data_IF_307618015912
#
_entry.id   IF_307618015912
#
_cell.length_a   1.000
_cell.length_b   1.000
_cell.length_c   1.000
_cell.angle_alpha   90.00
_cell.angle_beta   90.00
_cell.angle_gamma   90.00
#
_symmetry.space_group_name_H-M   'P 1'
#
loop_
_entity.id
_entity.type
_entity.pdbx_description
1 polymer ?
#
# COMPACT_ATOMS: atom_id res chain seq x y z
N UNK A 1 -2.74 11.05 5.48
CA UNK A 1 -3.53 10.98 6.57
C UNK A 1 -4.30 12.51 5.97
N UNK A 2 -4.35 13.01 4.58
CA UNK A 2 -4.87 14.56 4.64
C UNK A 2 -6.21 14.72 4.88
N UNK A 3 -7.57 14.08 4.94
CA UNK A 3 -8.58 14.44 5.75
C UNK A 3 -8.68 14.52 7.05
N UNK A 4 -7.93 14.02 7.54
CA UNK A 4 -8.17 14.11 9.07
C UNK A 4 -7.46 14.99 9.67
N UNK A 5 -8.27 16.19 10.57
CA UNK A 5 -7.55 16.80 11.25
C UNK A 5 -7.43 16.44 12.64
N UNK A 6 -5.72 16.55 13.03
CA UNK A 6 -5.19 16.35 14.14
C UNK A 6 -3.77 16.93 14.29
N UNK A 7 -3.28 17.34 15.50
CA UNK A 7 -2.06 17.45 15.85
C UNK A 7 -1.18 16.56 15.47
N UNK A 8 -1.17 15.48 15.91
CA UNK A 8 -1.02 14.48 16.58
C UNK A 8 -1.07 12.57 15.80
N UNK A 9 -0.28 12.25 14.96
CA UNK A 9 -0.68 11.05 15.00
C UNK A 9 -1.58 9.69 15.67
N UNK A 10 -1.41 10.01 16.89
CA UNK A 10 -1.68 8.94 18.29
C UNK A 10 -2.96 9.93 18.28
N UNK A 11 -3.36 11.04 18.14
CA UNK A 11 -5.05 11.31 18.45
C UNK A 11 -5.60 10.73 17.30
N UNK A 12 -5.44 10.01 15.87
CA UNK A 12 -5.79 9.79 15.34
C UNK A 12 -6.26 7.71 15.41
N UNK A 13 -5.12 7.38 16.16
CA UNK A 13 -5.06 6.18 16.85
C UNK A 13 -6.04 6.44 18.26
N UNK A 14 -5.84 6.99 19.09
CA UNK A 14 -7.16 7.54 20.17
C UNK A 14 -8.67 7.54 19.21
N UNK A 15 -9.17 8.48 18.69
CA UNK A 15 -9.94 8.11 18.01
C UNK A 15 -10.91 7.17 17.53
N UNK A 16 -9.83 6.24 17.04
CA UNK A 16 -10.52 5.26 16.27
C UNK A 16 -10.68 4.09 17.56
N UNK A 17 -9.52 4.06 18.90
CA UNK A 17 -10.24 2.98 19.58
C UNK A 17 -11.41 4.03 20.40
N UNK A 18 -11.85 4.58 20.41
CA UNK A 18 -13.22 5.51 21.01
C UNK A 18 -14.14 5.05 20.14
N UNK A 19 -14.30 5.19 19.00
CA UNK A 19 -15.16 4.22 17.74
C UNK A 19 -15.53 2.72 17.89
N UNK A 20 -14.26 1.89 19.11
CA UNK A 20 -14.51 0.79 19.81
C UNK A 20 -13.86 -0.11 19.00
N UNK A 21 -12.30 0.25 18.02
CA UNK A 21 -11.72 -0.75 17.33
C UNK A 21 -11.08 -1.13 18.92
N UNK A 22 -10.43 -2.38 18.93
CA UNK A 22 -9.88 -3.09 20.00
C UNK A 22 -8.25 -2.61 20.17
N UNK A 23 -7.80 -2.75 18.59
CA UNK A 23 -6.45 -2.03 18.30
C UNK A 23 -6.35 -1.29 16.90
N UNK A 24 -5.26 -0.79 16.63
CA UNK A 24 -5.06 0.14 15.68
C UNK A 24 -3.22 0.07 15.45
N UNK A 25 -2.51 0.05 14.34
CA UNK A 25 -1.51 -0.31 14.03
C UNK A 25 -1.23 0.45 12.38
N UNK A 26 -0.25 1.07 12.36
CA UNK A 26 0.34 1.57 10.86
C UNK A 26 0.58 0.11 10.11
N UNK A 27 0.20 0.28 8.30
CA UNK A 27 -0.13 -0.78 7.30
C UNK A 27 1.49 -1.01 6.81
N UNK A 28 2.54 0.29 7.59
CA UNK A 28 3.57 0.18 7.23
C UNK A 28 4.73 -1.03 7.64
N UNK A 29 3.84 -1.69 8.79
CA UNK A 29 4.43 -3.09 9.25
C UNK A 29 3.92 -3.85 7.76
N UNK A 30 2.91 -4.00 7.60
CA UNK A 30 3.42 -4.66 6.62
C UNK A 30 3.95 -4.60 5.50
N UNK A 31 4.25 -3.32 5.03
CA UNK A 31 5.38 -2.85 3.94
C UNK A 31 6.42 -3.29 4.02
N UNK A 32 6.98 -3.09 5.66
CA UNK A 32 8.00 -3.83 6.00
C UNK A 32 8.23 -5.32 5.14
N UNK A 33 7.30 -6.05 5.77
CA UNK A 33 7.47 -7.56 4.83
C UNK A 33 7.36 -7.48 3.60
N UNK A 34 6.84 -6.41 2.78
CA UNK A 34 6.22 -6.77 1.20
C UNK A 34 8.16 -5.99 0.76
N UNK A 35 8.54 -5.13 1.25
CA UNK A 35 10.09 -4.59 1.41
C UNK A 35 10.98 -5.74 1.08
N UNK A 36 11.11 -6.61 2.11
CA UNK A 36 11.82 -8.03 2.61
C UNK A 36 11.88 -8.70 1.47
N UNK A 37 10.58 -8.99 0.58
CA UNK A 37 9.92 -9.79 -0.19
C UNK A 37 11.02 -9.05 -1.86
N UNK A 38 10.39 -8.17 -1.91
CA UNK A 38 11.19 -7.50 -3.05
C UNK A 38 12.94 -7.49 -3.07
N UNK A 39 13.49 -7.73 -1.53
CA UNK A 39 14.27 -7.72 -1.56
C UNK A 39 15.50 -8.92 -1.59
N UNK A 40 14.59 -9.60 -1.60
CA UNK A 40 14.85 -11.45 -1.81
C UNK A 40 14.80 -11.33 -3.51
N UNK A 41 13.62 -10.99 -3.93
CA UNK A 41 13.44 -11.13 -5.60
C UNK A 41 14.55 -10.53 -6.45
N UNK A 42 15.08 -9.44 -6.53
CA UNK A 42 16.06 -8.94 -6.29
C UNK A 42 17.14 -9.85 -6.33
N UNK A 43 17.70 -9.87 -5.27
CA UNK A 43 18.92 -10.60 -5.04
C UNK A 43 18.62 -12.10 -5.59
N UNK A 44 17.79 -12.56 -5.84
CA UNK A 44 17.46 -13.79 -7.03
C UNK A 44 17.53 -14.30 -8.35
N UNK A 45 17.66 -12.92 -8.74
CA UNK A 45 17.78 -12.51 -10.37
C UNK A 45 16.97 -13.30 -11.38
N UNK A 46 15.98 -14.04 -10.81
CA UNK A 46 15.09 -14.88 -11.64
C UNK A 46 13.96 -14.21 -12.93
N UNK A 47 13.92 -12.97 -12.82
CA UNK A 47 12.97 -12.20 -13.35
C UNK A 47 13.85 -11.32 -14.43
N UNK A 48 13.67 -11.17 -15.47
CA UNK A 48 13.87 -9.83 -16.82
C UNK A 48 13.64 -8.69 -16.12
N UNK A 49 12.34 -8.34 -15.54
CA UNK A 49 11.91 -6.88 -14.77
C UNK A 49 11.37 -7.69 -13.72
N UNK A 50 11.31 -6.63 -12.59
CA UNK A 50 9.85 -7.08 -11.83
C UNK A 50 8.89 -5.32 -11.75
N UNK A 51 7.83 -5.82 -11.79
CA UNK A 51 6.69 -4.65 -11.14
C UNK A 51 6.30 -5.03 -9.98
N UNK A 52 6.25 -4.00 -9.96
CA UNK A 52 5.50 -3.91 -8.35
C UNK A 52 4.21 -3.92 -8.07
N UNK A 53 3.64 -4.57 -6.84
CA UNK A 53 2.03 -5.33 -6.67
C UNK A 53 1.18 -4.84 -6.00
N UNK A 54 2.24 -3.74 -5.16
CA UNK A 54 1.51 -2.66 -4.43
C UNK A 54 0.21 -2.25 -4.56
N UNK A 55 -0.18 -2.01 -6.11
CA UNK A 55 -1.34 -1.01 -6.37
C UNK A 55 -2.21 -2.02 -7.56
N UNK A 56 -3.57 -2.46 -6.47
CA UNK A 56 -4.02 -3.06 -7.70
C UNK A 56 -4.68 -2.77 -9.11
N UNK A 57 -5.03 -1.44 -9.23
CA UNK A 57 -5.31 -0.77 -10.27
C UNK A 57 -4.26 -1.04 -11.27
N UNK A 58 -2.89 -1.17 -10.88
CA UNK A 58 -1.57 -1.06 -12.22
C UNK A 58 -1.59 -2.48 -12.45
N UNK A 59 -1.58 -3.74 -11.62
CA UNK A 59 -1.99 -4.80 -11.46
C UNK A 59 -3.67 -5.61 -12.62
N UNK A 60 -4.31 -4.88 -12.12
CA UNK A 60 -6.07 -4.98 -13.00
C UNK A 60 -5.14 -4.33 -14.77
N UNK A 61 -4.51 -2.95 -14.72
CA UNK A 61 -4.06 -2.81 -16.43
C UNK A 61 -3.31 -3.82 -17.19
N UNK A 62 -2.21 -4.53 -16.27
CA UNK A 62 -1.83 -5.46 -16.58
C UNK A 62 -2.36 -6.61 -17.17
N UNK A 63 -3.08 -7.25 -15.65
CA UNK A 63 -3.50 -8.79 -16.18
C UNK A 63 -4.77 -8.40 -16.93
N UNK A 64 -5.63 -7.25 -17.23
CA UNK A 64 -6.58 -7.47 -18.51
C UNK A 64 -6.39 -6.87 -19.80
N UNK A 65 -5.39 -5.87 -19.52
CA UNK A 65 -5.02 -4.89 -20.99
C UNK A 65 -3.49 -5.97 -21.71
N UNK A 66 -2.58 -6.41 -21.13
CA UNK A 66 -1.08 -6.71 -21.07
C UNK A 66 -0.92 -7.93 -20.56
N UNK A 67 -1.66 -8.84 -20.59
CA UNK A 67 -1.51 -10.68 -19.94
C UNK A 67 0.44 -10.74 -19.89
N UNK A 68 0.29 -10.43 -21.39
CA UNK A 68 2.17 -11.13 -22.04
C UNK A 68 3.10 -10.01 -20.90
N UNK A 69 2.95 -9.17 -20.05
CA UNK A 69 3.18 -8.76 -18.82
C UNK A 69 3.24 -9.04 -17.36
N UNK A 70 2.39 -10.05 -17.47
CA UNK A 70 1.81 -10.65 -16.06
C UNK A 70 3.33 -11.73 -15.90
N UNK A 71 4.06 -12.46 -16.49
CA UNK A 71 5.67 -12.75 -16.14
C UNK A 71 6.47 -11.95 -15.02
N UNK A 72 6.25 -10.60 -15.21
CA UNK A 72 6.91 -9.49 -14.78
C UNK A 72 6.44 -8.55 -13.50
N UNK A 73 5.17 -8.99 -13.49
CA UNK A 73 4.86 -8.85 -11.73
C UNK A 73 4.79 -9.78 -10.95
N UNK A 74 5.50 -8.63 -9.67
CA UNK A 74 6.36 -9.45 -8.30
C UNK A 74 5.00 -10.31 -7.65
N UNK A 75 5.74 -11.99 -7.52
CA UNK A 75 4.81 -12.56 -6.93
C UNK A 75 4.99 -12.13 -5.41
N UNK A 76 4.39 -10.96 -5.19
CA UNK A 76 4.37 -10.57 -3.47
C UNK A 76 3.07 -9.70 -3.15
N UNK A 77 1.96 -9.96 -2.43
CA UNK A 77 1.25 -9.17 -1.84
C UNK A 77 1.28 -7.94 -1.65
N UNK A 78 0.25 -6.79 -1.76
CA UNK A 78 0.10 -5.60 -1.48
C UNK A 78 0.60 -5.64 0.22
N UNK A 79 1.04 -4.15 0.82
CA UNK A 79 1.10 -3.90 2.34
C UNK A 79 -0.45 -4.77 3.14
N UNK A 80 -1.07 -3.84 2.50
CA UNK A 80 -2.63 -4.49 3.22
C UNK A 80 -2.57 -5.73 3.53
N UNK A 81 -2.63 -6.69 2.37
CA UNK A 81 -2.75 -7.89 2.53
C UNK A 81 -1.97 -8.66 3.21
N UNK A 82 -0.55 -8.22 3.15
CA UNK A 82 1.05 -8.71 3.86
C UNK A 82 0.38 -8.07 6.04
N UNK A 83 -0.45 -7.32 5.79
CA UNK A 83 -0.33 -6.85 7.11
C UNK A 83 -1.81 -7.73 7.99
N UNK A 84 -2.89 -7.78 7.16
CA UNK A 84 -3.95 -8.43 7.52
C UNK A 84 -3.66 -9.53 7.70
N UNK A 85 -2.75 -10.59 6.50
CA UNK A 85 -2.45 -11.31 7.34
C UNK A 85 -1.31 -12.04 8.33
N UNK A 86 -0.44 -10.92 8.77
CA UNK A 86 0.22 -11.12 9.91
C UNK A 86 -0.84 -10.69 11.28
N UNK A 87 -1.77 -9.63 11.14
CA UNK A 87 -3.11 -9.62 12.12
C UNK A 87 -3.34 -10.53 12.79
N UNK A 88 -3.95 -11.36 11.53
CA UNK A 88 -4.45 -12.95 11.52
C UNK A 88 -4.02 -13.83 11.93
N UNK A 89 -2.61 -13.84 11.91
CA UNK A 89 -1.45 -14.77 12.78
C UNK A 89 -1.03 -14.55 14.09
N UNK A 90 -1.20 -13.49 14.50
CA UNK A 90 -0.78 -12.49 15.82
C UNK A 90 -1.60 -12.73 16.56
N UNK A 91 -2.72 -12.79 16.46
CA UNK A 91 -4.03 -12.29 17.10
C UNK A 91 -5.14 -13.23 17.01
N UNK A 92 -4.88 -14.20 15.66
CA UNK A 92 -6.32 -15.22 15.40
C UNK A 92 -6.86 -15.38 14.53
N UNK A 93 -7.30 -16.04 13.57
CA UNK A 93 -8.40 -15.91 12.79
C UNK A 93 -9.74 -14.94 13.02
N UNK A 94 -10.31 -15.21 14.01
CA UNK A 94 -11.47 -14.49 14.56
C UNK A 94 -11.24 -13.26 14.64
N UNK A 95 -10.38 -12.26 14.64
CA UNK A 95 -9.81 -10.98 14.77
C UNK A 95 -10.30 -10.96 13.58
N UNK A 96 -11.41 -9.49 13.34
CA UNK A 96 -12.04 -8.73 12.06
C UNK A 96 -10.82 -7.56 12.07
N UNK A 97 -10.31 -8.06 10.81
CA UNK A 97 -9.17 -6.57 10.33
C UNK A 97 -9.82 -5.58 9.33
N UNK A 98 -9.76 -4.43 8.94
CA UNK A 98 -10.39 -3.19 8.62
C UNK A 98 -9.35 -2.51 8.34
N UNK A 99 -9.13 -2.08 7.16
CA UNK A 99 -8.21 -1.17 6.55
C UNK A 99 -8.01 -0.44 6.28
N UNK A 100 -7.71 0.91 6.72
CA UNK A 100 -8.18 2.51 6.71
C UNK A 100 -7.47 3.16 5.33
N UNK A 101 -7.43 3.55 4.32
CA UNK A 101 -6.87 4.34 3.32
C UNK A 101 -7.81 5.09 2.07
N UNK A 102 -6.77 5.33 1.81
CA UNK A 102 -7.43 6.48 0.42
C UNK A 102 -7.70 5.95 -0.78
N UNK A 103 -7.72 4.61 -1.63
CA UNK A 103 -7.33 4.06 -2.08
C UNK A 103 -9.08 3.03 -2.77
N UNK A 104 -9.74 3.32 -3.39
CA UNK A 104 -11.20 2.33 -3.38
C UNK A 104 -10.60 0.96 -4.07
N UNK A 105 -9.60 0.88 -4.81
CA UNK A 105 -9.02 -0.13 -5.10
C UNK A 105 -9.13 -1.31 -4.44
N UNK A 106 -8.83 -0.82 -3.08
CA UNK A 106 -8.07 -1.96 -1.87
C UNK A 106 -9.65 -2.53 -1.56
N UNK A 107 -10.98 -2.03 -2.22
CA UNK A 107 -11.95 -2.66 -1.76
C UNK A 107 -12.23 -3.93 -2.73
N UNK A 108 -11.55 -3.85 -3.65
CA UNK A 108 -11.92 -5.37 -5.29
C UNK A 108 -10.36 -6.26 -4.14
N UNK A 109 -9.28 -5.76 -4.28
CA UNK A 109 -8.35 -6.37 -3.77
C UNK A 109 -8.68 -7.25 -2.35
N UNK A 110 -9.41 -6.81 -1.60
CA UNK A 110 -9.61 -7.34 -0.17
C UNK A 110 -11.11 -8.59 -0.12
N UNK A 111 -11.40 -8.48 -1.62
CA UNK A 111 -12.79 -9.36 -1.89
C UNK A 111 -11.91 -10.53 -2.86
N UNK A 112 -10.89 -10.25 -3.39
CA UNK A 112 -10.06 -11.25 -4.22
C UNK A 112 -10.17 -12.77 -3.49
N UNK A 113 -10.27 -13.73 -4.01
CA UNK A 113 -10.52 -14.93 -3.87
C UNK A 113 -9.16 -15.41 -3.10
N UNK A 114 -7.76 -14.96 -3.75
CA UNK A 114 -6.64 -15.37 -3.50
C UNK A 114 -6.73 -14.80 -2.12
N UNK A 115 -7.04 -13.87 -1.49
CA UNK A 115 -6.64 -12.93 0.00
C UNK A 115 -8.03 -13.30 0.52
N UNK A 116 -9.00 -14.51 0.16
CA UNK A 116 -9.96 -14.04 1.71
C UNK A 116 -9.49 -14.48 2.87
N UNK A 117 -10.42 -13.76 3.61
CA UNK A 117 -10.19 -14.23 5.13
C UNK A 117 -9.05 -12.76 5.90
N UNK A 118 -8.04 -12.41 5.00
CA UNK A 118 -7.20 -11.23 5.28
C UNK A 118 -7.56 -9.99 6.09
N UNK A 119 -8.57 -9.88 4.73
CA UNK A 119 -9.16 -8.16 5.34
C UNK A 119 -10.87 -8.38 5.12
N UNK A 120 -11.26 -8.08 6.27
CA UNK A 120 -12.83 -8.22 6.53
C UNK A 120 -13.77 -6.94 6.09
N UNK A 121 -12.46 -5.49 6.05
CA UNK A 121 -13.43 -4.30 5.69
C UNK A 121 -12.40 -3.33 5.04
N UNK A 122 -12.81 -2.84 4.18
CA UNK A 122 -12.16 -1.58 3.86
C UNK A 122 -12.35 -0.09 3.69
N UNK A 123 -12.16 0.61 4.47
CA UNK A 123 -12.72 2.17 4.53
C UNK A 123 -12.25 3.16 4.07
N UNK A 124 -12.67 4.06 2.93
CA UNK A 124 -12.09 5.46 3.11
C UNK A 124 -12.03 6.16 4.06
N UNK A 125 -11.31 7.30 4.35
CA UNK A 125 -10.86 8.52 5.15
C UNK A 125 -11.99 9.00 5.14
N UNK A 126 -13.24 9.03 4.16
CA UNK A 126 -14.04 10.03 4.46
C UNK A 126 -15.22 8.89 4.90
N UNK A 127 -15.10 8.12 4.64
CA UNK A 127 -16.00 7.01 5.69
C UNK A 127 -15.70 7.10 7.00
N UNK A 128 -14.65 7.42 7.60
CA UNK A 128 -14.27 7.30 9.16
C UNK A 128 -14.62 8.43 9.35
N UNK A 129 -14.78 9.59 8.55
CA UNK A 129 -14.52 11.23 9.27
C UNK A 129 -16.24 11.57 9.29
N UNK A 130 -16.68 10.87 8.54
CA UNK A 130 -18.32 10.47 8.76
C UNK A 130 -18.73 9.70 9.69
N UNK A 131 -18.46 8.85 10.40
CA UNK A 131 -18.65 7.81 11.29
C UNK A 131 -18.43 8.63 12.97
N UNK A 132 -16.98 9.10 13.27
CA UNK A 132 -16.60 10.12 13.70
C UNK A 132 -17.49 11.31 13.88
N UNK A 133 -18.11 11.47 12.88
CA UNK A 133 -19.22 13.04 13.08
C UNK A 133 -20.13 12.17 13.74
N UNK A 134 -20.84 10.93 13.19
CA UNK A 134 -22.24 10.83 13.63
C UNK A 134 -21.68 10.12 15.16
N UNK A 135 -20.42 10.00 15.90
CA UNK A 135 -20.20 9.74 17.04
C UNK A 135 -19.97 10.75 18.14
N UNK A 136 -19.79 11.86 17.58
CA UNK A 136 -19.49 13.16 18.36
C UNK A 136 -18.01 13.12 18.90
N UNK A 137 -17.22 12.51 18.41
CA UNK A 137 -15.75 12.32 18.14
C UNK A 137 -15.07 13.21 17.35
N UNK A 138 -13.83 14.33 18.09
CA UNK A 138 -13.15 15.27 17.30
C UNK A 138 -11.87 14.65 17.95
N UNK A 139 -10.89 14.73 16.64
CA UNK A 139 -9.75 13.85 16.76
C UNK A 139 -8.86 15.12 17.41
N UNK A 140 -8.72 15.76 17.38
CA UNK A 140 -8.05 16.78 17.96
C UNK A 140 -7.86 17.04 19.37
N UNK A 141 -9.35 16.11 19.99
CA UNK A 141 -9.51 16.30 21.83
C UNK A 141 -9.32 15.28 22.41
N UNK A 142 -8.58 13.78 21.34
CA UNK A 142 -8.76 12.91 21.82
C UNK A 142 -7.36 12.31 22.26
N UNK A 143 -7.04 11.52 23.10
CA UNK A 143 -6.27 11.12 23.93
C UNK A 143 -4.77 10.97 22.70
N UNK A 144 -3.52 11.75 22.65
CA UNK A 144 -2.57 11.22 22.08
C UNK A 144 -1.76 9.55 22.34
N UNK A 145 -1.93 8.40 21.69
CA UNK A 145 -2.00 7.37 21.79
C UNK A 145 -0.67 6.73 20.38
N UNK A 146 0.58 7.52 20.84
CA UNK A 146 1.61 7.13 19.68
C UNK A 146 1.64 5.05 19.44
N UNK A 147 1.91 5.11 18.53
CA UNK A 147 2.47 3.68 17.82
C UNK A 147 3.29 2.99 18.41
N UNK A 148 3.21 2.14 18.88
CA UNK A 148 4.78 1.18 20.15
C UNK A 148 5.46 0.87 19.10
N UNK A 149 5.09 0.15 18.09
CA UNK A 149 6.06 -1.45 17.97
C UNK A 149 6.99 -0.96 16.96
N UNK A 150 7.03 -0.52 16.30
CA UNK A 150 7.87 -0.87 14.85
C UNK A 150 8.25 0.46 14.17
N UNK A 151 9.57 0.70 14.25
CA UNK A 151 9.61 1.90 13.29
C UNK A 151 10.17 1.69 12.18
N UNK A 152 8.65 1.75 11.55
CA UNK A 152 8.76 1.72 9.66
C UNK A 152 9.53 2.62 8.89
N UNK A 153 9.98 3.56 9.43
CA UNK A 153 10.53 5.22 9.25
C UNK A 153 10.33 5.10 7.31
N UNK A 154 11.24 4.61 6.66
CA UNK A 154 11.00 4.19 5.23
C UNK A 154 10.00 3.29 4.63
N UNK A 155 9.19 2.42 5.43
CA UNK A 155 8.12 1.73 4.99
C UNK A 155 7.03 2.76 4.49
N UNK A 156 6.78 3.96 5.93
CA UNK A 156 5.95 4.93 5.91
C UNK A 156 5.74 5.77 4.29
N UNK A 157 6.75 5.63 3.49
CA UNK A 157 6.62 6.34 1.97
C UNK A 157 6.25 5.53 1.13
N UNK A 158 5.65 4.41 1.37
CA UNK A 158 4.73 3.70 0.43
C UNK A 158 3.14 3.93 -0.38
N UNK A 159 2.87 5.03 0.27
CA UNK A 159 2.09 5.79 -0.40
C UNK A 159 2.05 6.75 -1.33
N UNK A 160 3.67 7.64 -1.02
CA UNK A 160 3.90 8.31 -1.94
C UNK A 160 4.96 8.03 -3.34
N UNK A 161 4.46 8.93 -4.51
CA UNK A 161 6.08 8.13 -5.36
C UNK A 161 7.15 7.90 -4.96
N UNK A 162 7.79 7.10 -5.55
CA UNK A 162 8.96 6.59 -5.39
C UNK A 162 8.99 5.94 -3.92
N UNK A 163 8.00 5.37 -3.04
CA UNK A 163 8.58 5.02 -2.06
C UNK A 163 8.54 4.10 -1.95
N UNK A 164 8.39 2.83 -2.72
CA UNK A 164 8.81 1.58 -2.49
C UNK A 164 9.73 1.49 -2.84
N UNK A 165 10.29 2.39 -4.21
CA UNK A 165 11.68 2.06 -4.68
C UNK A 165 12.81 2.39 -3.63
N UNK A 166 12.34 3.59 -2.85
CA UNK A 166 13.19 4.09 -1.48
C UNK A 166 12.91 3.35 -0.54
N UNK A 167 12.14 2.37 -0.07
CA UNK A 167 11.68 1.57 0.79
C UNK A 167 13.22 0.11 0.43
N UNK A 168 12.91 -0.18 -0.63
CA UNK A 168 13.79 -1.13 -1.31
C UNK A 168 15.45 -0.73 -0.96
N UNK A 169 15.50 0.51 -1.88
CA UNK A 169 16.91 1.28 -1.63
C UNK A 169 17.32 0.73 -0.11
N UNK A 170 16.78 1.12 0.39
CA UNK A 170 17.32 1.65 1.96
C UNK A 170 17.22 0.24 2.68
N UNK A 171 17.21 -1.31 2.34
CA UNK A 171 17.92 -2.34 2.59
C UNK A 171 18.61 -3.00 1.63
N UNK A 172 19.39 -2.12 1.01
CA UNK A 172 20.45 -3.11 -0.26
C UNK A 172 21.34 -2.42 0.19
N UNK A 173 22.34 -3.76 0.73
CA UNK A 173 23.74 -4.22 0.86
C UNK A 173 24.63 -3.74 -0.16
N UNK A 174 24.41 -4.13 -1.41
CA UNK A 174 25.10 -4.16 -2.85
C UNK A 174 24.01 -3.89 -3.48
N UNK A 175 24.41 -3.48 -4.93
CA UNK A 175 23.74 -2.95 -6.16
C UNK A 175 23.16 -4.60 -6.77
N UNK A 176 21.92 -4.90 -7.07
CA UNK A 176 21.97 -5.82 -7.37
C UNK A 176 21.34 -6.32 -9.01
N UNK A 177 22.15 -4.99 -9.55
CA UNK A 177 21.82 -4.88 -11.14
C UNK A 177 20.71 -4.12 -11.72
N UNK A 178 19.59 -4.14 -11.30
CA UNK A 178 18.38 -3.82 -11.64
C UNK A 178 18.01 -2.38 -11.84
N UNK A 179 18.26 -1.74 -12.78
CA UNK A 179 17.90 -0.36 -12.74
C UNK A 179 16.00 -0.10 -11.91
N UNK A 180 16.29 0.81 -10.98
CA UNK A 180 14.91 1.31 -10.16
C UNK A 180 14.84 2.39 -10.81
N UNK A 181 13.14 2.81 -10.73
CA UNK A 181 12.53 4.04 -11.14
C UNK A 181 11.19 3.31 -10.74
N UNK A 182 10.52 4.61 -11.03
CA UNK A 182 8.71 4.33 -10.62
C UNK A 182 8.17 5.23 -11.98
N UNK A 183 6.58 4.92 -12.10
CA UNK A 183 5.70 5.59 -12.92
C UNK A 183 4.91 5.92 -12.07
N UNK A 184 4.22 6.87 -12.08
CA UNK A 184 2.88 6.93 -11.57
C UNK A 184 1.64 7.83 -13.07
N UNK A 185 0.44 7.77 -12.26
CA UNK A 185 -0.55 8.41 -13.38
C UNK A 185 -1.13 7.41 -14.65
N UNK A 186 -2.00 7.46 -15.15
CA UNK A 186 -3.03 6.30 -16.01
C UNK A 186 -1.93 6.08 -17.25
N UNK A 187 -2.14 6.99 -17.89
CA UNK A 187 -1.19 7.41 -19.14
C UNK A 187 0.60 7.35 -18.69
N UNK A 188 0.85 7.98 -18.16
CA UNK A 188 2.06 6.76 -17.61
C UNK A 188 2.31 5.45 -17.80
N UNK A 189 1.66 5.00 -17.06
CA UNK A 189 1.92 3.84 -16.84
C UNK A 189 1.49 2.60 -18.24
N UNK A 190 0.24 3.10 -19.16
CA UNK A 190 0.17 2.48 -20.29
C UNK A 190 1.21 2.85 -21.41
N UNK A 191 1.76 3.83 -21.32
CA UNK A 191 3.02 3.97 -22.35
C UNK A 191 4.20 3.04 -21.98
N UNK A 192 4.26 3.08 -20.24
CA UNK A 192 5.07 1.79 -20.12
C UNK A 192 4.88 0.28 -20.12
N UNK A 193 3.44 0.07 -20.15
CA UNK A 193 3.55 -1.10 -20.18
C UNK A 193 3.46 -1.61 -21.94
N UNK A 194 2.97 -0.73 -23.10
CA UNK A 194 3.43 -0.44 -24.35
C UNK A 194 4.52 -0.44 -24.84
N UNK A 195 5.65 0.10 -23.84
CA UNK A 195 7.27 -0.21 -24.28
C UNK A 195 8.06 -1.62 -24.05
N UNK A 196 7.23 -1.77 -22.42
CA UNK A 196 7.73 -3.28 -21.83
C UNK A 196 7.23 -4.12 -23.20
N UNK A 197 5.64 -3.91 -23.60
CA UNK A 197 5.42 -5.22 -24.24
C UNK A 197 6.11 -5.15 -26.05
N UNK A 198 6.99 -3.72 -26.13
CA UNK A 198 7.91 -4.23 -27.48
C UNK A 198 9.39 -4.55 -27.13
N UNK A 199 9.66 -4.57 -26.10
CA UNK A 199 10.75 -5.42 -25.14
C UNK A 199 11.95 -4.33 -25.48
N UNK A 200 11.56 -2.90 -24.98
CA UNK A 200 12.19 -2.00 -25.06
C UNK A 200 12.97 -1.69 -23.64
N UNK A 201 12.46 -2.30 -22.60
CA UNK A 201 12.64 -2.02 -21.17
C UNK A 201 13.07 -3.76 -20.74
N UNK A 202 14.89 -3.78 -20.19
CA UNK A 202 15.18 -4.58 -19.69
C UNK A 202 15.75 -4.26 -18.22
N UNK A 203 15.59 -5.46 -17.39
CA UNK A 203 17.37 -5.59 -16.33
C UNK A 203 16.09 -4.37 -15.31
N UNK A 204 14.80 -4.25 -14.65
CA UNK A 204 14.06 -3.27 -14.16
C UNK A 204 13.34 -3.73 -13.59
N UNK A 205 13.67 -2.98 -11.88
CA UNK A 205 12.63 -2.70 -10.78
C UNK A 205 11.73 -1.44 -10.37
N UNK A 206 10.23 -1.92 -11.34
CA UNK A 206 9.26 -0.75 -11.49
C UNK A 206 8.66 -0.76 -10.43
N UNK A 207 8.34 0.71 -10.03
CA UNK A 207 7.39 0.89 -9.02
C UNK A 207 6.45 1.38 -9.93
N UNK A 208 4.94 1.08 -9.88
CA UNK A 208 3.87 0.94 -10.76
C UNK A 208 2.76 1.83 -9.80
N UNK A 209 2.29 2.75 -9.86
CA UNK A 209 1.23 3.51 -9.41
C UNK A 209 0.46 4.45 -10.14
N UNK A 210 -1.04 3.95 -10.75
CA UNK A 210 -2.19 3.90 -11.27
C UNK A 210 -2.50 5.97 -11.04
N UNK A 211 -2.36 6.13 -9.68
CA UNK A 211 -2.47 7.64 -9.17
C UNK A 211 -1.78 8.49 -9.11
N UNK A 212 -2.14 9.72 -10.12
CA UNK A 212 -0.90 10.70 -10.54
C UNK A 212 -0.34 11.20 -9.11
N UNK A 213 0.97 10.91 -8.73
CA UNK A 213 1.40 11.53 -7.42
C UNK A 213 1.29 10.56 -6.11
N UNK A 214 0.92 9.33 -6.56
CA UNK A 214 0.76 8.15 -5.19
C UNK A 214 -0.27 8.06 -5.35
N UNK A 215 -0.66 7.63 -4.03
CA UNK A 215 -1.44 6.66 -3.37
C UNK A 215 -2.26 7.65 -1.85
N UNK A 216 -1.76 9.38 -2.28
CA UNK A 216 -1.54 9.94 -1.15
C UNK A 216 -2.53 11.45 -1.93
N UNK A 217 -2.55 11.15 -3.56
CA UNK A 217 -3.47 11.49 -4.08
C UNK A 217 -4.32 10.94 -5.13
N UNK A 218 -4.80 9.59 -4.21
CA UNK A 218 -5.52 8.95 -5.26
C UNK A 218 -7.38 9.49 -5.08
N UNK A 219 -8.42 8.99 -5.54
CA UNK A 219 -9.47 9.28 -5.73
C UNK A 219 -10.49 10.00 -4.80
N UNK A 220 -10.32 8.74 -3.96
CA UNK A 220 -10.91 9.35 -2.43
C UNK A 220 -10.12 10.26 -1.48
N UNK A 221 -9.32 10.90 -2.20
CA UNK A 221 -8.73 12.33 -1.26
C UNK A 221 -9.27 13.72 -1.59
N UNK A 222 -9.73 14.39 -0.73
CA UNK A 222 -10.01 15.36 -1.56
C UNK A 222 -8.86 16.57 -2.35
N UNK A 223 -9.14 16.71 -3.26
CA UNK A 223 -8.59 17.64 -4.34
C UNK A 223 -7.56 19.18 -3.85
N UNK A 224 -8.06 19.32 -2.35
CA UNK A 224 -7.96 20.37 -1.51
C UNK A 224 -5.81 20.57 -0.84
N UNK A 225 -5.59 19.88 -1.37
CA UNK A 225 -3.90 19.29 -0.77
C UNK A 225 -3.17 18.83 -1.75
#
# INVERSE_FOLDING_TARGET
MGLLKYKTIGQVRGALLRLGFEDVRETSEGAAFVTAEYAKLLAEHKMENIITTCCPSANDLVEIYYPQLIPYLAPVVSPMIAHGKLLKEELGRDVKVVFLGPCIAKKKEALDLRHEGYIDAVLKFNDINKWLEEEDIVIEDCEDRPFTAFDPKVNRLYPVTNGVVNSVLATEEKGDGYRKFYVHGEDNCIDLCKSMSRGEIKGCFIEMNMCSGGCIKGPTVDEEF
#
